data_IF_458862186889
#
_entry.id   IF_458862186889
#
_cell.length_a   1.000
_cell.length_b   1.000
_cell.length_c   1.000
_cell.angle_alpha   90.00
_cell.angle_beta   90.00
_cell.angle_gamma   90.00
#
_symmetry.space_group_name_H-M   'P 1'
#
loop_
_entity.id
_entity.type
_entity.pdbx_description
1 polymer ?
#
# COMPACT_ATOMS: atom_id res chain seq x y z
N UNK A 1 27.37 -31.10 -29.50
CA UNK A 1 26.93 -30.45 -28.22
C UNK A 1 27.26 -29.20 -28.00
N UNK A 2 25.94 -27.75 -28.52
CA UNK A 2 26.42 -26.44 -28.54
C UNK A 2 26.06 -26.13 -27.01
N UNK A 3 27.31 -25.13 -26.53
CA UNK A 3 27.20 -24.62 -25.13
C UNK A 3 25.85 -23.71 -25.43
N UNK A 4 25.23 -23.66 -24.12
CA UNK A 4 24.12 -22.44 -24.33
C UNK A 4 24.69 -21.39 -24.05
N UNK A 5 24.12 -20.50 -25.03
CA UNK A 5 24.06 -19.28 -25.05
C UNK A 5 24.51 -18.41 -23.41
N UNK A 6 25.51 -17.63 -23.20
CA UNK A 6 25.90 -16.94 -22.24
C UNK A 6 24.46 -16.25 -21.27
N UNK A 7 23.61 -16.35 -20.53
CA UNK A 7 22.74 -15.43 -20.26
C UNK A 7 23.27 -13.98 -19.53
N UNK A 8 23.60 -13.20 -20.67
CA UNK A 8 23.51 -11.63 -19.93
C UNK A 8 22.61 -11.37 -18.77
N UNK A 9 23.49 -10.70 -17.90
CA UNK A 9 22.47 -10.40 -16.64
C UNK A 9 21.77 -9.55 -17.04
N UNK A 10 20.38 -8.95 -16.55
CA UNK A 10 19.54 -7.80 -16.76
C UNK A 10 20.30 -6.98 -16.36
N UNK A 11 20.03 -5.90 -17.41
CA UNK A 11 20.41 -4.33 -17.28
C UNK A 11 19.42 -3.61 -15.86
N UNK A 12 20.55 -2.81 -15.43
CA UNK A 12 19.99 -2.18 -14.69
C UNK A 12 18.59 -1.60 -15.04
N UNK A 13 17.18 -1.90 -13.86
CA UNK A 13 16.11 -1.49 -14.09
C UNK A 13 16.16 0.41 -14.72
N UNK A 14 15.99 1.22 -15.81
CA UNK A 14 15.79 2.53 -15.57
C UNK A 14 14.32 3.26 -15.34
N UNK A 15 14.27 3.41 -14.50
CA UNK A 15 12.72 4.23 -14.22
C UNK A 15 12.15 5.34 -14.97
N UNK A 16 13.24 6.05 -15.61
CA UNK A 16 13.03 6.44 -16.72
C UNK A 16 12.52 6.43 -18.28
N UNK A 17 12.29 4.83 -18.29
CA UNK A 17 12.77 4.74 -19.80
C UNK A 17 10.65 4.38 -20.49
N UNK A 18 9.82 4.45 -19.27
CA UNK A 18 8.76 4.71 -19.84
C UNK A 18 8.14 5.94 -18.79
N UNK A 19 7.73 7.45 -19.93
CA UNK A 19 7.70 8.24 -19.88
C UNK A 19 6.03 8.36 -20.03
N UNK A 20 5.28 8.81 -18.84
CA UNK A 20 4.12 8.77 -18.77
C UNK A 20 3.49 10.10 -19.68
N UNK A 21 2.46 10.29 -19.97
CA UNK A 21 1.65 12.03 -19.97
C UNK A 21 1.45 12.31 -18.70
N UNK A 22 1.07 11.75 -17.76
CA UNK A 22 -0.02 12.43 -16.19
C UNK A 22 0.73 11.05 -15.02
N UNK A 23 1.10 11.08 -14.36
CA UNK A 23 1.02 10.53 -12.92
C UNK A 23 -0.36 10.30 -12.26
N UNK A 24 -0.99 11.34 -12.36
CA UNK A 24 -2.36 11.26 -11.96
C UNK A 24 -3.60 11.96 -13.18
N UNK A 25 -4.28 11.78 -12.97
CA UNK A 25 -5.87 12.26 -13.46
C UNK A 25 -7.30 12.40 -12.40
N UNK A 26 -7.18 13.58 -12.49
CA UNK A 26 -8.60 13.93 -12.22
C UNK A 26 -10.35 14.13 -12.93
N UNK A 27 -11.35 13.71 -12.70
CA UNK A 27 -12.23 14.10 -12.96
C UNK A 27 -13.35 14.02 -11.99
N UNK A 28 -14.61 14.85 -12.71
CA UNK A 28 -15.49 15.15 -11.82
C UNK A 28 -16.81 14.57 -12.58
N UNK A 29 -17.53 13.23 -12.37
CA UNK A 29 -18.08 12.69 -13.52
C UNK A 29 -19.32 13.59 -13.04
N UNK A 30 -20.57 13.40 -14.08
CA UNK A 30 -21.55 14.12 -13.69
C UNK A 30 -22.72 13.10 -12.21
N UNK A 31 -23.90 13.54 -12.25
CA UNK A 31 -24.06 12.77 -11.15
C UNK A 31 -25.00 11.72 -11.58
N UNK A 32 -24.83 10.27 -11.17
CA UNK A 32 -25.72 9.55 -11.58
C UNK A 32 -25.13 8.70 -12.83
N UNK A 33 -23.77 9.36 -12.99
CA UNK A 33 -22.79 7.87 -13.83
C UNK A 33 -22.51 7.08 -13.24
N UNK A 34 -22.79 5.79 -13.47
CA UNK A 34 -21.99 4.87 -13.40
C UNK A 34 -20.45 3.99 -13.16
N UNK A 35 -19.57 4.87 -14.17
CA UNK A 35 -18.62 4.76 -14.13
C UNK A 35 -17.63 5.56 -14.70
N UNK A 36 -16.48 5.61 -14.32
CA UNK A 36 -15.63 6.69 -15.07
C UNK A 36 -14.15 6.00 -15.93
N UNK A 37 -14.01 6.57 -17.19
CA UNK A 37 -12.95 6.05 -17.72
C UNK A 37 -12.09 6.96 -18.12
N UNK A 38 -10.40 6.44 -18.00
CA UNK A 38 -9.29 6.98 -17.95
C UNK A 38 -8.44 6.58 -18.77
N UNK A 39 -7.37 7.30 -19.66
CA UNK A 39 -6.20 6.42 -20.49
C UNK A 39 -5.04 7.24 -20.11
N UNK A 40 -4.14 6.73 -19.51
CA UNK A 40 -2.71 6.89 -19.20
C UNK A 40 -1.83 6.57 -20.34
N UNK A 41 -1.13 7.51 -21.04
CA UNK A 41 -0.80 7.27 -22.64
C UNK A 41 1.17 7.40 -21.71
N UNK A 42 1.47 6.31 -22.17
CA UNK A 42 3.28 6.19 -21.48
C UNK A 42 3.86 5.54 -23.52
N UNK A 43 5.16 6.34 -23.73
CA UNK A 43 6.31 5.99 -24.32
C UNK A 43 7.51 5.65 -23.76
N UNK A 44 7.97 4.41 -24.42
CA UNK A 44 9.33 3.38 -24.27
C UNK A 44 10.27 4.79 -24.79
N UNK A 45 11.08 5.74 -24.16
CA UNK A 45 12.09 6.45 -24.50
C UNK A 45 13.43 5.63 -24.26
N UNK A 46 13.76 4.84 -23.70
CA UNK A 46 14.76 3.65 -24.13
C UNK A 46 15.04 3.18 -25.22
N UNK A 47 16.40 2.89 -25.41
CA UNK A 47 16.97 2.02 -26.45
C UNK A 47 16.47 0.65 -26.34
N UNK A 48 15.80 -0.13 -25.19
CA UNK A 48 15.44 -1.39 -25.19
C UNK A 48 14.41 -1.72 -25.13
N UNK A 49 13.42 -2.91 -25.60
CA UNK A 49 12.38 -3.09 -24.85
C UNK A 49 12.14 -3.39 -23.33
N UNK A 50 10.99 -2.57 -23.06
CA UNK A 50 10.29 -2.66 -21.70
C UNK A 50 9.18 -3.94 -21.54
N UNK A 51 8.96 -4.53 -20.78
CA UNK A 51 8.11 -5.52 -19.69
C UNK A 51 7.72 -4.95 -18.77
N UNK A 52 6.32 -4.98 -19.51
CA UNK A 52 5.35 -4.70 -18.17
C UNK A 52 4.97 -6.51 -17.92
N UNK A 53 5.44 -6.57 -16.49
CA UNK A 53 4.73 -7.93 -16.16
C UNK A 53 3.38 -8.05 -15.27
N UNK A 54 2.96 -6.95 -14.55
CA UNK A 54 1.97 -6.94 -14.43
C UNK A 54 0.80 -5.45 -14.21
N UNK A 55 0.01 -5.58 -14.00
CA UNK A 55 -1.11 -3.64 -13.86
C UNK A 55 -1.74 -4.53 -12.83
N UNK A 56 -1.57 -3.78 -11.28
CA UNK A 56 -2.79 -4.23 -10.49
C UNK A 56 -3.37 -2.64 -9.62
N UNK A 57 -4.36 -2.61 -9.53
CA UNK A 57 -5.59 -2.02 -9.19
C UNK A 57 -5.52 -1.80 -7.14
N UNK A 58 -6.07 -0.97 -6.94
CA UNK A 58 -6.60 -0.88 -5.48
C UNK A 58 -7.20 -1.31 -4.57
N UNK A 59 -8.14 -1.29 -5.71
CA UNK A 59 -9.54 -2.02 -5.18
C UNK A 59 -10.37 -3.11 -6.46
N UNK A 60 -11.30 -4.00 -6.35
CA UNK A 60 -12.12 -4.47 -7.07
C UNK A 60 -12.98 -3.77 -7.88
N UNK A 61 -12.93 -2.17 -7.81
CA UNK A 61 -13.77 -1.41 -8.21
C UNK A 61 -13.60 -0.68 -9.82
N UNK A 62 -12.32 -1.00 -9.82
CA UNK A 62 -11.14 -0.53 -10.66
C UNK A 62 -10.82 -1.38 -11.74
N UNK A 63 -10.72 -1.41 -12.92
CA UNK A 63 -10.27 -2.19 -14.37
C UNK A 63 -9.66 -2.08 -15.03
N UNK A 64 -8.74 -2.57 -15.40
CA UNK A 64 -7.81 -2.16 -16.52
C UNK A 64 -8.11 -2.86 -17.70
N UNK A 65 -8.22 -2.28 -19.47
CA UNK A 65 -7.60 -2.65 -20.29
C UNK A 65 -6.48 -3.11 -21.02
N UNK A 66 -5.94 -4.49 -20.78
CA UNK A 66 -4.42 -5.14 -20.71
C UNK A 66 -4.93 -6.02 -22.52
N UNK A 67 -3.64 -5.69 -23.44
CA UNK A 67 -2.91 -6.51 -24.20
C UNK A 67 -3.08 -7.97 -23.48
N UNK A 68 -2.53 -8.51 -24.01
CA UNK A 68 -1.50 -10.17 -23.65
C UNK A 68 -0.53 -9.84 -22.59
N UNK A 69 -0.77 -10.22 -21.47
CA UNK A 69 0.68 -10.14 -20.36
C UNK A 69 1.41 -11.75 -20.80
N UNK A 70 3.09 -11.36 -20.77
CA UNK A 70 3.31 -9.71 -20.49
C UNK A 70 3.32 -8.79 -21.83
N UNK A 71 3.43 -7.58 -21.18
CA UNK A 71 3.22 -6.67 -22.43
C UNK A 71 4.46 -5.95 -22.88
N UNK A 72 4.83 -6.56 -23.97
CA UNK A 72 6.07 -5.99 -24.35
C UNK A 72 6.10 -4.69 -25.28
N UNK A 73 7.11 -3.87 -25.10
CA UNK A 73 6.87 -2.26 -25.48
C UNK A 73 8.48 -2.03 -25.91
N UNK A 74 7.93 -1.96 -27.28
CA UNK A 74 9.39 -1.62 -28.34
C UNK A 74 9.74 -0.16 -27.57
N UNK A 75 11.42 -0.14 -28.45
CA UNK A 75 11.54 1.71 -28.25
C UNK A 75 10.87 2.57 -28.96
N UNK A 76 10.57 3.37 -28.87
CA UNK A 76 9.71 4.41 -29.57
C UNK A 76 8.26 4.19 -29.31
N UNK A 77 7.81 3.02 -28.65
CA UNK A 77 6.24 3.03 -28.94
C UNK A 77 5.54 3.47 -27.75
N UNK A 78 4.41 4.32 -28.38
CA UNK A 78 3.32 4.91 -27.51
C UNK A 78 2.17 4.26 -27.33
N UNK A 79 1.71 4.10 -26.10
CA UNK A 79 0.80 3.26 -26.20
C UNK A 79 -0.28 3.94 -25.01
N UNK A 80 -1.82 3.25 -24.93
CA UNK A 80 -2.71 3.96 -24.25
C UNK A 80 -3.04 2.43 -22.62
N UNK A 81 -2.81 3.23 -21.52
CA UNK A 81 -2.95 2.55 -20.33
C UNK A 81 -4.83 2.97 -19.62
N UNK A 82 -5.57 2.02 -20.50
CA UNK A 82 -6.78 2.57 -20.29
C UNK A 82 -7.74 1.83 -18.58
N UNK A 83 -7.96 2.63 -17.97
CA UNK A 83 -8.73 2.49 -16.67
C UNK A 83 -9.99 2.98 -16.69
N UNK A 84 -10.62 1.93 -15.93
CA UNK A 84 -11.95 2.57 -15.50
C UNK A 84 -12.29 1.90 -14.25
N UNK A 85 -13.22 3.01 -13.56
CA UNK A 85 -13.93 3.07 -12.06
C UNK A 85 -15.40 2.45 -12.07
N UNK A 86 -15.64 1.78 -11.30
CA UNK A 86 -17.00 1.45 -11.18
C UNK A 86 -17.46 2.64 -10.22
N UNK A 87 -18.44 3.25 -9.78
CA UNK A 87 -19.12 4.56 -9.61
C UNK A 87 -20.18 4.71 -8.62
N UNK A 88 -20.88 3.17 -8.88
CA UNK A 88 -22.09 2.78 -8.42
C UNK A 88 -21.92 2.91 -6.75
N UNK A 89 -22.64 3.29 -6.26
CA UNK A 89 -23.05 3.65 -4.51
C UNK A 89 -22.14 4.24 -3.44
N UNK A 90 -20.92 4.97 -5.17
CA UNK A 90 -20.18 6.11 -4.46
C UNK A 90 -20.25 7.32 -4.07
N UNK A 91 -19.56 8.34 -3.41
CA UNK A 91 -19.77 9.88 -3.23
C UNK A 91 -18.57 10.47 -3.01
N UNK A 92 -18.77 11.69 -2.70
CA UNK A 92 -17.64 12.68 -2.50
C UNK A 92 -16.07 12.19 -2.96
N UNK A 93 -14.99 12.54 -2.68
CA UNK A 93 -14.08 12.43 -3.77
C UNK A 93 -12.94 11.02 -3.27
N UNK A 94 -12.69 9.94 -4.26
CA UNK A 94 -12.09 9.28 -4.28
C UNK A 94 -10.97 9.02 -5.23
N UNK A 95 -10.08 8.61 -4.37
CA UNK A 95 -8.59 7.80 -4.83
C UNK A 95 -8.57 6.84 -5.03
N UNK A 96 -8.04 6.38 -6.47
CA UNK A 96 -7.67 5.16 -6.70
C UNK A 96 -6.14 4.75 -7.34
N UNK A 97 -5.46 4.06 -6.95
CA UNK A 97 -3.63 3.83 -7.15
C UNK A 97 -4.00 2.69 -8.12
N UNK A 98 -3.18 2.82 -9.47
CA UNK A 98 -3.03 1.80 -10.88
C UNK A 98 -1.45 1.39 -10.45
N UNK A 99 -1.09 0.43 -10.32
CA UNK A 99 0.24 -0.29 -10.02
C UNK A 99 0.65 -0.58 -11.06
N UNK A 100 1.79 -0.47 -12.07
CA UNK A 100 2.54 -1.20 -12.80
C UNK A 100 3.78 -1.46 -12.54
N UNK A 101 3.98 -2.99 -13.34
CA UNK A 101 5.31 -3.33 -13.13
C UNK A 101 5.97 -3.50 -14.10
N UNK A 102 6.86 -3.45 -13.94
CA UNK A 102 7.73 -3.48 -15.32
C UNK A 102 9.14 -3.58 -14.82
N UNK A 103 9.88 -4.25 -16.23
CA UNK A 103 11.39 -4.07 -16.29
C UNK A 103 11.78 -2.83 -15.93
N UNK A 104 11.51 -2.00 -16.59
CA UNK A 104 12.20 -0.31 -15.75
C UNK A 104 11.86 -0.06 -14.53
N UNK A 105 10.53 -0.86 -13.93
CA UNK A 105 10.56 -0.69 -12.16
C UNK A 105 9.42 -0.58 -11.99
N UNK A 106 8.47 -0.32 -10.83
CA UNK A 106 7.30 0.01 -10.23
C UNK A 106 7.08 1.16 -10.54
N UNK A 107 5.81 1.68 -11.21
CA UNK A 107 5.06 2.74 -11.42
C UNK A 107 3.77 3.15 -10.92
N UNK A 108 3.58 3.85 -10.11
CA UNK A 108 2.34 4.57 -9.17
C UNK A 108 1.38 5.45 -10.69
N UNK A 109 0.32 5.33 -10.63
CA UNK A 109 -0.53 5.69 -11.19
C UNK A 109 -2.02 6.12 -10.40
N UNK A 110 -2.00 7.53 -10.16
CA UNK A 110 -3.33 8.23 -9.31
C UNK A 110 -4.50 8.44 -10.30
N UNK A 111 -5.66 7.72 -9.89
CA UNK A 111 -7.00 8.66 -10.31
C UNK A 111 -7.52 9.02 -9.52
N UNK A 112 -7.83 10.48 -9.15
CA UNK A 112 -8.80 10.90 -8.55
C UNK A 112 -10.32 11.74 -8.94
N UNK A 113 -11.37 10.75 -8.31
CA UNK A 113 -12.58 11.22 -8.64
C UNK A 113 -13.98 12.24 -7.44
N UNK A 114 -13.96 12.70 -8.27
CA UNK A 114 -14.77 14.36 -7.61
C UNK A 114 -16.77 14.13 -7.45
N UNK A 115 -17.00 13.07 -6.86
CA UNK A 115 -18.08 12.81 -6.85
C UNK A 115 -18.96 13.76 -6.69
N UNK A 116 -20.28 14.03 -7.42
CA UNK A 116 -21.60 15.38 -6.65
C UNK A 116 -22.13 15.02 -5.29
N UNK A 117 -21.96 15.55 -4.62
CA UNK A 117 -23.07 15.28 -3.36
C UNK A 117 -21.90 14.69 -1.89
N UNK A 118 -21.03 14.75 -1.58
CA UNK A 118 -20.26 14.19 -0.87
C UNK A 118 -18.96 14.89 -0.17
N UNK A 119 -19.05 15.11 1.17
CA UNK A 119 -18.35 16.14 1.36
C UNK A 119 -16.67 16.01 1.26
N UNK A 120 -15.99 17.01 0.58
CA UNK A 120 -14.70 17.08 0.27
C UNK A 120 -14.09 16.66 1.54
N UNK A 121 -13.19 15.26 1.62
CA UNK A 121 -12.18 14.98 2.55
C UNK A 121 -11.34 15.37 2.35
N UNK A 122 -11.00 16.66 2.76
CA UNK A 122 -9.71 17.21 3.27
C UNK A 122 -8.13 16.53 3.67
N UNK A 123 -7.77 15.91 2.71
CA UNK A 123 -6.79 15.18 3.13
C UNK A 123 -7.35 13.67 3.61
N UNK A 124 -6.01 13.34 3.63
CA UNK A 124 -5.70 11.61 4.30
C UNK A 124 -5.24 11.93 6.14
N UNK A 125 -6.22 12.17 7.15
CA UNK A 125 -5.94 12.08 8.45
C UNK A 125 -5.81 10.65 9.05
N UNK A 126 -4.45 11.55 9.47
CA UNK A 126 -4.12 9.75 10.26
C UNK A 126 -4.28 10.87 11.83
N UNK A 127 -4.29 10.09 12.39
CA UNK A 127 -4.35 10.26 13.74
C UNK A 127 -3.12 10.54 14.11
N UNK A 128 -2.73 11.81 14.36
CA UNK A 128 -1.18 12.14 15.06
C UNK A 128 -0.25 12.53 13.33
N UNK A 129 -0.51 12.42 12.91
CA UNK A 129 -0.29 13.08 11.11
C UNK A 129 -0.68 14.76 10.53
N UNK A 130 0.02 15.15 9.99
CA UNK A 130 -0.13 16.44 9.47
C UNK A 130 -1.10 15.54 8.36
N UNK A 131 -2.64 16.20 7.38
CA UNK A 131 -2.78 16.31 6.63
C UNK A 131 -2.38 16.21 5.39
N UNK A 132 -2.06 15.42 4.32
CA UNK A 132 -1.08 15.21 3.29
C UNK A 132 -2.25 15.05 1.93
N UNK A 133 -2.22 15.62 1.30
CA UNK A 133 -2.64 16.06 -0.26
C UNK A 133 -2.19 14.33 -1.30
N UNK A 134 -3.19 14.80 -1.97
CA UNK A 134 -2.90 12.95 -2.56
C UNK A 134 -1.22 13.22 -3.77
N UNK A 135 -1.18 14.68 -4.10
CA UNK A 135 0.00 14.47 -4.56
C UNK A 135 1.55 14.44 -3.75
N UNK A 136 1.50 14.83 -2.57
CA UNK A 136 2.42 14.76 -1.73
C UNK A 136 2.30 12.87 -1.36
N UNK A 137 1.20 12.43 -1.01
CA UNK A 137 0.78 11.03 -0.77
C UNK A 137 1.79 10.34 -2.20
N UNK A 138 1.44 10.66 -3.23
CA UNK A 138 1.97 9.70 -4.60
C UNK A 138 3.78 9.93 -4.60
N UNK A 139 4.46 11.29 -4.16
CA UNK A 139 5.99 11.12 -3.91
C UNK A 139 6.52 10.95 -3.01
N UNK A 140 5.68 10.50 -1.67
CA UNK A 140 6.11 9.75 -0.82
C UNK A 140 6.36 8.18 -1.46
N UNK A 141 5.01 7.77 -2.39
CA UNK A 141 4.84 6.16 -2.42
C UNK A 141 5.96 5.98 -3.92
N UNK A 142 6.24 7.20 -4.18
CA UNK A 142 7.03 6.91 -5.29
C UNK A 142 8.28 6.86 -5.04
N UNK A 143 9.41 7.79 -4.13
CA UNK A 143 9.79 7.41 -3.03
C UNK A 143 10.35 6.21 -2.53
N UNK A 144 9.09 5.62 -1.62
CA UNK A 144 9.60 4.69 -0.68
C UNK A 144 9.27 3.75 -1.59
N UNK A 145 9.06 3.23 -3.09
CA UNK A 145 9.30 2.33 -4.42
C UNK A 145 10.42 2.54 -4.71
N UNK A 146 11.08 3.07 -4.83
CA UNK A 146 12.79 3.62 -5.49
C UNK A 146 13.52 2.91 -4.26
N UNK A 147 13.21 3.37 -3.04
CA UNK A 147 14.30 3.24 -1.76
C UNK A 147 13.14 3.51 -0.54
N UNK A 148 12.77 1.82 -0.17
CA UNK A 148 12.15 1.70 1.04
C UNK A 148 12.36 2.40 2.29
N UNK A 149 13.69 2.19 2.33
CA UNK A 149 14.20 2.62 3.43
C UNK A 149 14.74 4.17 3.25
N UNK A 150 13.40 4.96 2.72
CA UNK A 150 13.64 6.19 2.73
C UNK A 150 12.79 6.57 4.05
N UNK A 151 11.92 6.12 4.08
CA UNK A 151 10.90 6.13 5.43
C UNK A 151 11.95 6.58 6.82
N UNK A 152 13.15 6.00 7.10
CA UNK A 152 13.89 5.92 7.87
C UNK A 152 15.44 7.13 8.09
N UNK A 153 15.58 6.99 6.75
CA UNK A 153 16.98 8.29 6.34
C UNK A 153 16.51 9.13 6.03
N UNK A 154 15.26 9.47 5.62
CA UNK A 154 14.94 10.88 5.27
C UNK A 154 14.64 11.48 6.52
N UNK A 155 14.87 12.94 7.05
CA UNK A 155 14.87 13.20 8.57
C UNK A 155 13.05 13.65 8.54
N UNK A 156 12.40 14.05 7.70
CA UNK A 156 11.15 14.60 7.77
C UNK A 156 10.43 12.82 7.66
N UNK A 157 10.03 12.01 6.99
CA UNK A 157 9.83 10.67 6.61
C UNK A 157 10.04 10.25 8.49
N UNK A 158 11.17 10.52 8.67
CA UNK A 158 12.16 9.05 10.07
C UNK A 158 10.91 9.81 11.54
N UNK A 159 10.54 11.09 11.23
CA UNK A 159 9.61 11.85 12.42
C UNK A 159 8.27 11.05 12.42
N UNK A 160 8.10 10.53 11.36
CA UNK A 160 6.73 9.61 11.33
C UNK A 160 6.47 8.53 11.81
N UNK A 161 7.84 7.83 11.00
CA UNK A 161 7.43 6.45 10.66
C UNK A 161 8.56 5.45 11.99
N UNK A 162 9.60 6.78 12.48
CA UNK A 162 11.06 5.97 12.97
C UNK A 162 10.60 6.43 14.77
N UNK A 163 10.45 7.92 14.58
CA UNK A 163 10.74 8.22 15.72
C UNK A 163 9.77 7.66 17.15
N UNK A 164 8.51 7.82 16.39
CA UNK A 164 7.26 7.44 17.37
C UNK A 164 7.89 5.43 17.89
N UNK A 165 8.57 4.73 17.63
CA UNK A 165 9.14 3.82 18.19
C UNK A 165 10.30 3.88 19.05
N UNK A 166 11.35 4.47 19.51
CA UNK A 166 12.37 4.96 20.33
C UNK A 166 11.87 5.00 21.58
N UNK A 167 10.79 5.18 21.99
CA UNK A 167 10.22 5.13 23.05
C UNK A 167 9.20 4.27 23.62
N UNK A 168 8.66 4.14 22.84
CA UNK A 168 8.10 1.93 22.75
C UNK A 168 8.82 0.59 22.94
N UNK A 169 7.88 0.18 23.61
CA UNK A 169 8.46 -1.13 23.88
C UNK A 169 6.84 -2.79 23.15
N UNK A 170 5.85 -1.97 23.75
CA UNK A 170 4.50 -3.05 23.67
C UNK A 170 4.45 -3.19 22.38
N UNK A 171 3.99 -4.18 22.09
CA UNK A 171 3.79 -5.04 20.65
C UNK A 171 2.42 -3.91 20.09
N UNK A 172 1.21 -3.84 20.38
CA UNK A 172 -0.11 -2.71 19.88
C UNK A 172 0.32 -1.39 19.62
N UNK A 173 1.09 -0.80 21.04
CA UNK A 173 1.38 0.55 20.77
C UNK A 173 2.65 0.60 19.47
N UNK A 174 3.91 -0.24 19.36
CA UNK A 174 4.63 -0.07 17.93
C UNK A 174 3.91 -0.48 16.76
N UNK A 175 2.79 -0.96 16.58
CA UNK A 175 2.09 -1.49 15.56
C UNK A 175 1.35 -0.32 15.38
N UNK A 176 0.35 0.20 16.51
CA UNK A 176 -0.13 1.53 16.05
C UNK A 176 0.46 2.85 15.32
N UNK A 177 1.83 3.04 15.71
CA UNK A 177 2.80 3.94 15.81
C UNK A 177 4.02 3.53 14.40
N UNK A 178 4.08 2.50 14.09
CA UNK A 178 5.14 2.46 12.78
C UNK A 178 4.46 1.67 11.62
N UNK A 179 3.56 0.68 12.15
CA UNK A 179 2.67 -0.37 10.79
C UNK A 179 1.85 0.25 10.62
N UNK A 180 0.56 0.65 11.56
CA UNK A 180 -0.45 1.06 11.32
C UNK A 180 -0.46 2.42 9.86
N UNK A 181 -0.13 2.79 10.17
CA UNK A 181 0.29 4.03 9.30
C UNK A 181 0.31 3.43 7.81
N UNK A 182 0.62 2.61 7.17
CA UNK A 182 0.42 1.56 6.45
C UNK A 182 -0.92 0.68 6.05
N UNK A 183 -0.86 -0.31 7.11
CA UNK A 183 -1.72 -1.50 7.13
C UNK A 183 -3.07 -0.97 7.62
N UNK A 184 -3.03 0.52 8.29
CA UNK A 184 -4.72 0.38 8.53
C UNK A 184 -4.93 1.73 7.99
N UNK A 185 -4.11 2.63 7.11
CA UNK A 185 -4.80 3.11 6.77
C UNK A 185 -5.96 3.07 5.69
N UNK A 186 -6.85 4.07 5.61
CA UNK A 186 -8.28 3.93 4.88
C UNK A 186 -8.01 4.01 3.23
N UNK A 187 -6.89 5.02 2.93
CA UNK A 187 -6.41 4.59 1.78
C UNK A 187 -4.72 3.75 1.49
N UNK A 188 -5.07 2.41 2.41
CA UNK A 188 -4.04 2.24 2.09
C UNK A 188 -3.67 1.18 0.61
N UNK A 189 -2.38 1.93 0.52
CA UNK A 189 -1.97 1.36 -1.13
C UNK A 189 -2.17 0.12 -1.44
N UNK A 190 -2.15 0.35 -2.96
CA UNK A 190 -2.75 -1.40 -3.16
C UNK A 190 -1.52 -2.48 -2.90
N UNK A 191 -0.54 -2.34 -3.17
CA UNK A 191 0.84 -2.86 -2.73
C UNK A 191 1.00 -3.21 -0.81
N UNK A 192 0.20 -2.07 -0.36
CA UNK A 192 -0.01 -3.10 1.40
C UNK A 192 -0.96 -4.13 1.00
N UNK A 193 -0.65 -5.07 2.01
CA UNK A 193 -2.00 -6.19 2.54
C UNK A 193 -2.32 -5.38 3.42
N UNK A 194 -3.92 -6.64 3.69
CA UNK A 194 -4.07 -6.11 4.54
C UNK A 194 -4.48 -7.30 5.79
N UNK A 195 -3.76 -6.51 6.63
CA UNK A 195 -2.93 -7.63 7.72
C UNK A 195 -4.61 -8.29 8.35
N UNK A 196 -5.68 -8.13 7.96
CA UNK A 196 -6.95 -8.37 9.14
C UNK A 196 -7.47 -9.67 7.93
N UNK A 197 -7.11 -9.45 6.58
CA UNK A 197 -7.33 -10.72 6.03
C UNK A 197 -6.61 -11.00 4.71
N UNK A 198 -5.57 -11.89 5.98
CA UNK A 198 -4.45 -12.96 5.09
C UNK A 198 -5.27 -13.91 5.24
N UNK A 199 -4.62 -14.49 3.69
CA UNK A 199 -5.27 -15.98 3.00
C UNK A 199 -4.42 -17.20 3.73
N UNK A 200 -3.09 -17.38 4.29
CA UNK A 200 -2.39 -18.33 5.05
C UNK A 200 -1.93 -18.28 6.34
N UNK A 201 -1.59 -19.24 6.95
CA UNK A 201 -0.92 -19.42 7.76
C UNK A 201 -0.22 -18.42 8.45
N UNK A 202 0.31 -18.10 9.39
CA UNK A 202 1.42 -16.71 9.80
C UNK A 202 2.32 -17.64 10.93
N UNK A 203 3.12 -17.81 11.70
CA UNK A 203 3.49 -18.10 13.25
C UNK A 203 4.63 -17.09 13.37
N UNK A 204 5.33 -17.16 14.49
CA UNK A 204 6.41 -15.80 14.72
C UNK A 204 7.57 -15.45 14.26
N UNK A 205 7.96 -16.76 13.42
CA UNK A 205 9.03 -16.62 12.35
C UNK A 205 9.08 -16.13 11.15
N UNK A 206 7.50 -16.31 10.73
CA UNK A 206 7.23 -15.41 9.79
C UNK A 206 6.84 -13.70 10.26
N UNK A 207 6.12 -13.48 11.31
CA UNK A 207 6.55 -12.22 11.95
C UNK A 207 7.65 -11.33 11.98
N UNK A 208 8.35 -11.94 12.67
CA UNK A 208 9.68 -11.59 12.52
C UNK A 208 10.60 -11.63 11.67
N UNK A 209 10.38 -12.32 10.41
CA UNK A 209 11.53 -12.13 9.16
C UNK A 209 11.13 -11.25 8.58
N UNK A 210 9.58 -10.90 8.21
CA UNK A 210 8.81 -9.61 7.35
C UNK A 210 8.95 -8.52 8.36
N UNK A 211 8.80 -7.84 9.85
CA UNK A 211 9.50 -6.95 10.31
C UNK A 211 10.49 -6.90 10.12
N UNK A 212 11.82 -7.39 10.86
CA UNK A 212 13.25 -7.54 10.51
C UNK A 212 13.38 -6.97 9.14
N UNK A 213 13.32 -7.71 7.72
CA UNK A 213 13.75 -7.54 6.59
C UNK A 213 13.22 -6.92 5.92
N UNK A 214 11.74 -6.56 6.15
CA UNK A 214 10.97 -6.29 5.30
C UNK A 214 10.38 -6.94 4.01
N UNK A 215 10.32 -6.28 2.88
CA UNK A 215 9.82 -6.93 1.41
C UNK A 215 10.72 -6.07 0.23
N UNK A 216 11.37 -6.91 -0.34
CA UNK A 216 12.86 -6.47 -1.11
C UNK A 216 11.64 -6.20 -2.95
N UNK A 217 11.76 -5.29 -3.29
CA UNK A 217 10.82 -4.69 -4.39
C UNK A 217 9.67 -4.47 -3.69
N UNK A 218 8.90 -4.12 -2.90
CA UNK A 218 7.80 -3.44 -2.28
C UNK A 218 8.00 -2.18 -1.02
N UNK A 219 7.31 -1.59 -0.81
CA UNK A 219 7.54 -0.58 -0.24
C UNK A 219 7.76 -0.31 0.99
N UNK A 220 7.87 -1.87 1.69
CA UNK A 220 7.30 -2.37 3.32
C UNK A 220 9.49 -2.12 3.71
N UNK A 221 9.54 -1.28 4.35
CA UNK A 221 10.94 -1.33 4.75
C UNK A 221 11.35 -2.27 5.71
N UNK A 222 12.81 -2.66 5.89
CA UNK A 222 13.42 -3.26 7.22
C UNK A 222 13.51 -2.36 8.31
N UNK A 223 12.93 -3.24 9.37
CA UNK A 223 12.34 -2.42 10.58
C UNK A 223 14.16 -2.77 11.41
N UNK A 224 14.58 -4.07 11.41
CA UNK A 224 15.44 -4.39 12.11
C UNK A 224 16.91 -3.75 11.80
N UNK A 225 17.66 -3.44 12.85
CA UNK A 225 19.05 -2.62 12.71
C UNK A 225 19.74 -2.88 11.63
N UNK A 226 19.72 -4.72 11.55
CA UNK A 226 20.98 -4.64 10.39
C UNK A 226 20.79 -4.26 9.20
N UNK A 227 19.64 -3.95 8.46
CA UNK A 227 19.55 -3.34 7.70
C UNK A 227 19.02 -1.55 7.63
N UNK A 228 19.33 -0.88 8.64
CA UNK A 228 19.46 -0.01 9.57
C UNK A 228 17.90 0.87 9.55
N UNK A 229 17.06 -0.17 10.10
CA UNK A 229 15.84 0.21 10.43
C UNK A 229 15.59 0.67 12.03
N UNK A 230 14.72 1.08 12.47
CA UNK A 230 14.78 2.22 14.10
C UNK A 230 14.64 0.76 14.85
N UNK A 231 13.85 -0.41 15.16
CA UNK A 231 13.76 -0.99 16.05
C UNK A 231 14.98 -2.28 16.40
N UNK A 232 14.91 -2.15 18.23
CA UNK A 232 15.70 -3.58 18.80
C UNK A 232 15.02 -4.99 18.55
N UNK A 233 15.98 -6.11 18.49
CA UNK A 233 15.10 -6.76 18.41
C UNK A 233 13.96 -7.54 19.66
N UNK A 234 14.28 -6.93 20.70
CA UNK A 234 13.05 -7.14 21.67
C UNK A 234 12.01 -6.38 21.42
N UNK A 235 12.03 -4.94 20.48
CA UNK A 235 10.08 -4.41 19.65
C UNK A 235 10.35 -5.68 18.72
N UNK A 236 10.99 -6.14 18.03
CA UNK A 236 10.52 -7.40 17.19
C UNK A 236 9.98 -8.24 17.51
N UNK A 237 10.33 -8.68 18.82
CA UNK A 237 10.19 -9.89 19.04
C UNK A 237 8.22 -9.50 19.81
N UNK A 238 8.37 -8.50 20.63
CA UNK A 238 6.97 -7.64 21.09
C UNK A 238 6.02 -7.73 19.91
N UNK A 239 6.26 -7.04 19.16
CA UNK A 239 5.71 -6.67 18.05
C UNK A 239 5.32 -7.76 16.94
N UNK A 240 6.05 -8.75 17.06
CA UNK A 240 5.85 -9.88 15.87
C UNK A 240 5.04 -11.16 16.77
N UNK A 241 5.10 -11.07 18.08
CA UNK A 241 3.91 -11.71 18.88
C UNK A 241 2.87 -10.93 18.90
N UNK A 242 2.82 -9.80 19.06
CA UNK A 242 1.36 -9.13 18.73
C UNK A 242 0.91 -9.37 17.59
N UNK A 243 1.23 -9.59 16.55
CA UNK A 243 0.58 -9.74 15.13
C UNK A 243 0.11 -10.80 15.10
N UNK A 244 1.28 -12.01 15.09
CA UNK A 244 0.95 -13.35 15.56
C UNK A 244 -0.27 -13.70 16.25
N UNK A 245 -1.21 -12.62 17.09
CA UNK A 245 -1.98 -13.04 17.91
C UNK A 245 -3.65 -12.20 17.35
N UNK A 246 -2.75 -11.43 17.03
CA UNK A 246 -4.20 -10.44 16.11
C UNK A 246 -4.22 -10.37 15.27
N UNK A 247 -3.69 -10.79 14.02
CA UNK A 247 -4.11 -11.39 12.62
C UNK A 247 -3.84 -12.60 12.29
N UNK A 248 -5.07 -12.89 12.30
CA UNK A 248 -5.07 -14.52 12.36
C UNK A 248 -5.53 -14.70 10.68
N UNK A 249 -5.08 -15.82 9.97
CA UNK A 249 -6.00 -16.01 8.51
C UNK A 249 -7.18 -16.11 8.33
N UNK A 250 -7.81 -15.28 7.55
CA UNK A 250 -9.35 -15.75 7.58
C UNK A 250 -9.74 -17.19 6.84
N UNK A 251 -9.97 -18.05 7.69
CA UNK A 251 -10.74 -19.16 6.93
C UNK A 251 -12.37 -19.12 6.42
N UNK A 252 -11.89 -19.20 5.34
CA UNK A 252 -13.82 -19.46 4.49
C UNK A 252 -14.62 -20.81 5.23
N UNK A 253 -15.50 -19.84 6.32
CA UNK A 253 -16.64 -20.67 7.12
C UNK A 253 -16.35 -20.64 8.54
N UNK A 254 -15.81 -19.86 9.02
CA UNK A 254 -16.18 -19.64 10.37
C UNK A 254 -16.32 -18.36 10.52
N UNK A 255 -17.94 -18.05 10.80
CA UNK A 255 -18.78 -16.93 11.43
C UNK A 255 -17.71 -16.21 12.33
N UNK A 256 -17.30 -14.70 11.90
CA UNK A 256 -16.60 -13.92 13.23
C UNK A 256 -17.51 -14.06 14.37
N UNK A 257 -16.56 -14.25 15.36
CA UNK A 257 -16.98 -14.17 17.06
C UNK A 257 -17.69 -12.59 17.01
N UNK A 258 -19.09 -13.13 17.43
CA UNK A 258 -19.82 -11.72 18.01
C UNK A 258 -19.45 -11.40 18.97
N UNK A 259 -19.57 -9.82 19.12
CA UNK A 259 -19.03 -9.48 20.26
C UNK A 259 -19.65 -9.60 21.27
N UNK A 260 -19.47 -10.24 22.23
CA UNK A 260 -19.58 -10.64 23.50
C UNK A 260 -19.75 -9.26 24.58
N UNK A 261 -21.32 -8.36 24.09
CA UNK A 261 -21.43 -7.69 24.72
C UNK A 261 -21.81 -7.59 26.14
N UNK A 262 -20.73 -7.25 27.14
CA UNK A 262 -21.27 -6.95 28.33
C UNK A 262 -21.93 -6.34 29.04
N UNK A 263 -23.13 -7.23 29.09
CA UNK A 263 -24.32 -6.55 29.68
C UNK A 263 -24.24 -7.65 31.28
N UNK A 264 -23.60 -7.45 31.71
CA UNK A 264 -23.90 -7.53 33.57
C UNK A 264 -22.97 -6.94 34.63
N UNK A 265 -22.82 -6.06 34.34
CA UNK A 265 -22.61 -4.94 35.75
C UNK A 265 -23.62 -4.29 35.96
N UNK A 266 -24.53 -4.36 36.32
CA UNK A 266 -25.53 -3.36 37.38
C UNK A 266 -25.93 -4.15 38.16
N UNK A 267 -25.34 -4.10 39.54
CA UNK A 267 -26.56 -4.42 40.76
C UNK A 267 -25.30 -4.75 42.03
N UNK A 268 -24.78 -3.62 42.05
CA UNK A 268 -23.82 -3.29 43.71
C UNK A 268 -24.83 -2.31 44.34
N UNK A 269 -25.85 -3.16 45.06
CA UNK A 269 -26.67 -1.94 46.10
C UNK A 269 -26.27 -1.69 46.92
N UNK A 270 -26.35 -0.18 46.81
CA UNK A 270 -25.76 0.57 48.13
C UNK A 270 -26.60 0.20 49.44
N UNK A 271 -25.79 0.00 50.47
CA UNK A 271 -26.31 -0.08 51.91
C UNK A 271 -26.75 1.61 52.09
N UNK A 272 -28.00 1.07 52.70
CA UNK A 272 -28.54 2.11 53.62
C UNK A 272 -28.11 2.69 54.58
N UNK A 273 -27.62 4.15 54.91
CA UNK A 273 -27.30 4.50 56.11
C UNK A 273 -28.77 4.83 57.59
N UNK A 274 -28.44 4.37 58.93
CA UNK A 274 -29.05 4.43 59.34
C UNK A 274 -28.59 5.69 60.29
#
# INVERSE_FOLDING_TARGET
MTLPAPVMPAAPANPNALVWDAEMKEASPAAGEASANYTFWFTNTSQSEVVINAVRTSCGCTSTKLPTMPWHIPPGTNSPLEVSIDLRGKSGVISKAVTVDSTAGIKSLIIKVNMPGGAQQTGLQIPGHPAMNDVDRLKNMQSALGDRQVVFKDAKCATCHADPAKTLAGGPQLYSAVCGICHDSVQRAALVPDLKALKHETDLDYWKQWITYGKAGSMMPAFGKVDGGPLSEQQIAALADYCMKTFQPVHAGVPAPTPTTNAAIQNITQPKAN
#
